data_IF_493042320979
#
_entry.id   IF_493042320979
#
_cell.length_a   1.000
_cell.length_b   1.000
_cell.length_c   1.000
_cell.angle_alpha   90.00
_cell.angle_beta   90.00
_cell.angle_gamma   90.00
#
_symmetry.space_group_name_H-M   'P 1'
#
loop_
_entity.id
_entity.type
_entity.pdbx_description
1 polymer ?
#
# COMPACT_ATOMS: atom_id res chain seq x y z
N UNK A 1 -30.72 -14.78 -13.33
CA UNK A 1 -29.16 -14.08 -13.26
C UNK A 1 -28.50 -15.49 -13.30
N UNK A 2 -27.63 -15.99 -14.02
CA UNK A 2 -26.54 -16.87 -14.07
C UNK A 2 -25.69 -17.08 -13.15
N UNK A 3 -25.78 -18.01 -12.11
CA UNK A 3 -25.24 -19.09 -11.54
C UNK A 3 -23.81 -18.45 -11.03
N UNK A 4 -23.00 -18.16 -12.17
CA UNK A 4 -21.58 -17.84 -12.50
C UNK A 4 -21.28 -16.25 -11.31
N UNK A 5 -22.42 -15.41 -12.34
CA UNK A 5 -22.06 -13.83 -11.85
C UNK A 5 -22.74 -13.83 -10.70
N UNK A 6 -23.38 -14.75 -10.42
CA UNK A 6 -24.04 -14.42 -8.39
C UNK A 6 -22.91 -15.04 -7.66
N UNK A 7 -21.91 -15.90 -8.09
CA UNK A 7 -20.77 -16.48 -7.56
C UNK A 7 -19.86 -15.54 -7.41
N UNK A 8 -19.15 -14.68 -8.79
CA UNK A 8 -18.29 -13.51 -8.67
C UNK A 8 -18.67 -12.52 -8.12
N UNK A 9 -20.22 -11.57 -7.94
CA UNK A 9 -20.40 -10.64 -7.17
C UNK A 9 -20.16 -11.09 -5.72
N UNK A 10 -20.85 -12.17 -5.04
CA UNK A 10 -20.18 -12.58 -3.61
C UNK A 10 -18.78 -12.60 -3.64
N UNK A 11 -17.75 -13.05 -3.87
CA UNK A 11 -16.39 -13.12 -4.07
C UNK A 11 -15.51 -12.02 -3.79
N UNK A 12 -16.39 -10.54 -4.16
CA UNK A 12 -15.78 -8.91 -3.77
C UNK A 12 -15.77 -8.92 -2.14
N UNK A 13 -14.73 -9.05 -1.89
CA UNK A 13 -14.09 -8.87 -0.17
C UNK A 13 -14.48 -7.89 0.39
N UNK A 14 -15.02 -7.36 1.59
CA UNK A 14 -15.10 -6.38 1.86
C UNK A 14 -17.28 -5.56 1.99
N UNK A 15 -17.56 -6.42 0.97
CA UNK A 15 -18.90 -6.38 0.28
C UNK A 15 -20.41 -7.07 0.54
N UNK A 16 -19.75 -8.43 1.43
CA UNK A 16 -20.39 -9.19 1.79
C UNK A 16 -22.18 -9.07 1.92
N UNK A 17 -22.64 -8.44 3.26
CA UNK A 17 -23.40 -7.50 3.17
C UNK A 17 -24.34 -6.59 2.11
N UNK A 18 -23.55 -6.08 1.74
CA UNK A 18 -24.36 -5.08 0.69
C UNK A 18 -24.48 -5.70 -0.73
N UNK A 19 -23.52 -6.51 -1.00
CA UNK A 19 -23.86 -7.64 -2.01
C UNK A 19 -24.95 -8.58 -2.17
N UNK A 20 -25.28 -9.13 -1.16
CA UNK A 20 -26.36 -9.45 -0.63
C UNK A 20 -27.54 -8.99 -0.63
N UNK A 21 -27.53 -7.98 -0.32
CA UNK A 21 -28.84 -7.54 -0.41
C UNK A 21 -29.06 -6.34 -2.42
N UNK A 22 -27.82 -6.36 -2.82
CA UNK A 22 -27.54 -5.81 -4.25
C UNK A 22 -28.55 -7.36 -4.92
N UNK A 23 -28.24 -8.12 -4.97
CA UNK A 23 -28.41 -9.88 -5.53
C UNK A 23 -29.74 -10.11 -5.45
N UNK A 24 -30.35 -9.92 -3.88
CA UNK A 24 -31.87 -9.51 -3.43
C UNK A 24 -32.71 -8.58 -4.47
N UNK A 25 -31.99 -7.40 -4.83
CA UNK A 25 -32.42 -6.32 -5.63
C UNK A 25 -32.98 -6.33 -6.68
N UNK A 26 -31.81 -7.50 -7.54
CA UNK A 26 -31.45 -7.82 -8.77
C UNK A 26 -32.27 -8.91 -8.86
N UNK A 27 -32.78 -10.00 -7.75
CA UNK A 27 -33.66 -10.83 -8.38
C UNK A 27 -35.29 -10.03 -8.34
N UNK A 28 -35.55 -9.09 -7.47
CA UNK A 28 -37.07 -8.63 -8.24
C UNK A 28 -37.41 -8.46 -9.71
N UNK A 29 -39.00 -8.33 -9.62
CA UNK A 29 -39.56 -7.87 -11.07
C UNK A 29 -39.34 -6.95 -11.43
N UNK A 30 -39.04 -6.43 -12.77
CA UNK A 30 -38.72 -4.87 -13.15
C UNK A 30 -39.66 -4.02 -12.16
N UNK A 31 -41.02 -4.37 -12.40
CA UNK A 31 -41.44 -2.53 -11.67
C UNK A 31 -41.53 -2.83 -9.90
N UNK A 32 -41.02 -4.06 -9.16
CA UNK A 32 -40.75 -3.50 -7.82
C UNK A 32 -39.28 -3.17 -7.98
N UNK A 33 -38.17 -3.41 -8.53
CA UNK A 33 -36.93 -2.96 -9.02
C UNK A 33 -36.83 -1.99 -9.26
N UNK A 34 -37.49 -1.24 -9.86
CA UNK A 34 -37.72 0.31 -10.31
C UNK A 34 -38.06 1.13 -9.08
N UNK A 35 -39.09 0.64 -8.39
CA UNK A 35 -39.64 1.34 -7.28
C UNK A 35 -38.15 1.76 -6.36
N UNK A 36 -37.73 0.43 -5.91
CA UNK A 36 -37.00 0.31 -5.26
C UNK A 36 -35.51 1.02 -5.01
N UNK A 37 -34.78 0.96 -6.88
CA UNK A 37 -33.96 1.04 -6.85
C UNK A 37 -33.67 2.54 -6.29
N UNK A 38 -34.09 3.37 -7.01
CA UNK A 38 -33.67 4.88 -6.31
C UNK A 38 -33.61 5.77 -5.80
N UNK A 39 -33.98 4.45 -4.03
CA UNK A 39 -33.20 5.09 -2.95
C UNK A 39 -31.90 3.85 -2.37
N UNK A 40 -32.01 2.97 -3.30
CA UNK A 40 -30.70 2.10 -2.86
C UNK A 40 -29.60 2.43 -3.67
N UNK A 41 -29.87 2.99 -5.07
CA UNK A 41 -28.81 3.74 -5.53
C UNK A 41 -27.61 4.68 -4.37
N UNK A 42 -27.83 5.55 -4.12
CA UNK A 42 -27.17 6.38 -3.30
C UNK A 42 -26.63 5.72 -2.08
N UNK A 43 -27.07 4.94 -1.43
CA UNK A 43 -26.37 3.81 -0.29
C UNK A 43 -25.71 3.00 -0.96
N UNK A 44 -25.71 1.85 -2.26
CA UNK A 44 -24.54 0.95 -2.79
C UNK A 44 -23.30 2.53 -3.39
N UNK A 45 -24.01 3.60 -3.73
CA UNK A 45 -22.96 4.73 -4.19
C UNK A 45 -21.81 5.22 -3.37
N UNK A 46 -22.88 5.39 -1.80
CA UNK A 46 -22.06 5.73 -0.58
C UNK A 46 -21.05 3.77 -0.13
N UNK A 47 -21.61 3.30 0.04
CA UNK A 47 -20.95 2.10 0.01
C UNK A 47 -19.46 1.90 -0.62
N UNK A 48 -20.08 1.86 -2.03
CA UNK A 48 -18.75 1.12 -3.10
C UNK A 48 -18.08 2.21 -2.91
N UNK A 49 -18.13 3.68 -3.04
CA UNK A 49 -17.18 5.06 -3.10
C UNK A 49 -17.04 5.42 -1.65
N UNK A 50 -17.09 4.60 -0.78
CA UNK A 50 -16.16 4.83 0.70
C UNK A 50 -14.65 4.50 0.20
N UNK A 51 -13.65 5.44 0.81
CA UNK A 51 -12.22 5.40 0.77
C UNK A 51 -12.05 4.79 1.52
N UNK A 52 -12.23 4.00 2.83
CA UNK A 52 -12.36 2.78 3.65
C UNK A 52 -12.61 1.48 2.90
N UNK A 53 -13.48 1.07 2.04
CA UNK A 53 -13.81 0.30 1.25
C UNK A 53 -12.97 -0.17 0.45
N UNK A 54 -12.87 1.01 -0.95
CA UNK A 54 -11.89 1.23 -1.95
C UNK A 54 -9.74 0.70 -1.26
N UNK A 55 -9.74 0.94 -0.24
CA UNK A 55 -8.26 0.93 0.46
C UNK A 55 -8.22 -0.39 0.87
N UNK A 56 -9.11 -1.29 1.39
CA UNK A 56 -9.36 -2.64 1.47
C UNK A 56 -9.11 -3.80 0.65
N UNK A 57 -10.11 -3.04 -0.98
CA UNK A 57 -10.15 -3.85 -2.06
C UNK A 57 -8.86 -3.89 -2.40
N UNK A 58 -8.43 -2.36 -2.93
CA UNK A 58 -6.72 -2.18 -3.34
C UNK A 58 -5.47 -2.86 -2.75
N UNK A 59 -5.64 -3.00 -1.24
CA UNK A 59 -4.57 -3.67 -0.62
C UNK A 59 -4.89 -4.98 -0.50
N UNK A 60 -5.86 -5.57 -0.80
CA UNK A 60 -6.14 -7.45 -1.37
C UNK A 60 -5.68 -7.75 -2.55
N UNK A 61 -6.14 -6.43 -3.41
CA UNK A 61 -6.02 -6.64 -5.08
C UNK A 61 -4.11 -6.64 -5.10
N UNK A 62 -3.32 -5.89 -4.44
CA UNK A 62 -2.20 -5.70 -4.24
C UNK A 62 -1.13 -6.86 -4.19
N UNK A 63 -1.85 -7.68 -3.21
CA UNK A 63 -1.48 -9.06 -2.95
C UNK A 63 -1.77 -10.32 -3.64
N UNK A 64 -2.58 -9.89 -4.80
CA UNK A 64 -2.78 -10.78 -5.79
C UNK A 64 -1.43 -10.85 -6.86
N UNK A 65 -1.41 -12.38 -7.58
CA UNK A 65 -0.57 -12.36 -8.70
C UNK A 65 -1.07 -11.28 -10.26
N UNK A 66 -0.06 -10.92 -10.71
CA UNK A 66 -0.42 -9.71 -11.74
C UNK A 66 -1.31 -10.87 -12.84
N UNK A 67 -0.65 -12.41 -13.11
CA UNK A 67 -1.48 -13.16 -14.32
C UNK A 67 -3.41 -12.96 -13.66
N UNK A 68 -2.77 -13.32 -12.39
CA UNK A 68 -4.63 -14.00 -12.08
C UNK A 68 -5.25 -12.68 -12.14
N UNK A 69 -5.07 -11.34 -11.90
CA UNK A 69 -5.58 -10.33 -11.99
C UNK A 69 -6.01 -9.96 -13.14
N UNK A 70 -4.64 -10.19 -14.49
CA UNK A 70 -5.28 -10.32 -15.81
C UNK A 70 -6.24 -11.02 -16.46
N UNK A 71 -6.55 -12.52 -15.73
CA UNK A 71 -7.81 -13.39 -15.82
C UNK A 71 -9.11 -13.01 -15.43
N UNK A 72 -9.05 -11.94 -14.37
CA UNK A 72 -9.82 -11.18 -13.75
C UNK A 72 -10.78 -10.09 -14.38
N UNK A 73 -9.86 -9.38 -15.05
CA UNK A 73 -10.27 -8.37 -16.04
C UNK A 73 -10.83 -9.28 -17.16
N UNK A 74 -10.18 -10.04 -17.95
CA UNK A 74 -10.81 -10.78 -18.84
C UNK A 74 -12.16 -11.59 -18.71
N UNK A 75 -12.16 -11.92 -17.66
CA UNK A 75 -13.37 -12.74 -17.15
C UNK A 75 -14.41 -11.35 -16.78
N UNK A 76 -14.00 -10.24 -16.55
CA UNK A 76 -15.45 -9.13 -16.32
C UNK A 76 -15.67 -8.68 -17.51
N UNK A 77 -14.92 -8.39 -18.39
CA UNK A 77 -14.83 -7.93 -19.66
C UNK A 77 -15.89 -8.77 -20.76
N UNK A 78 -15.81 -10.10 -20.45
CA UNK A 78 -16.77 -11.37 -21.28
C UNK A 78 -17.89 -11.00 -20.65
N UNK A 79 -18.38 -10.78 -19.48
CA UNK A 79 -19.22 -10.81 -18.14
C UNK A 79 -20.24 -9.38 -18.59
N UNK A 80 -19.26 -8.39 -19.14
CA UNK A 80 -20.23 -7.42 -19.01
C UNK A 80 -20.78 -7.43 -20.94
N UNK A 81 -19.78 -7.82 -21.34
CA UNK A 81 -21.10 -8.59 -22.96
C UNK A 81 -21.78 -9.17 -22.71
N UNK A 82 -22.06 -10.18 -22.00
CA UNK A 82 -23.05 -11.27 -21.62
C UNK A 82 -24.48 -10.88 -21.44
N UNK A 83 -23.80 -9.55 -20.10
CA UNK A 83 -25.21 -8.99 -19.92
C UNK A 83 -25.74 -7.67 -21.02
N UNK A 84 -24.78 -7.58 -21.30
CA UNK A 84 -25.44 -6.51 -22.77
C UNK A 84 -26.10 -7.34 -23.84
N UNK A 85 -25.96 -8.33 -24.09
CA UNK A 85 -26.58 -9.12 -24.77
C UNK A 85 -28.21 -10.06 -24.21
N UNK A 86 -27.98 -10.12 -23.03
CA UNK A 86 -29.27 -10.73 -22.50
C UNK A 86 -30.59 -9.80 -22.17
N UNK A 87 -31.36 -9.78 -23.38
CA UNK A 87 -32.95 -9.41 -23.53
C UNK A 87 -33.11 -9.57 -22.59
N UNK A 88 -33.30 -10.74 -21.71
CA UNK A 88 -34.48 -10.97 -20.21
C UNK A 88 -34.16 -9.68 -18.85
N UNK A 89 -32.93 -9.18 -19.14
CA UNK A 89 -32.61 -7.75 -18.17
C UNK A 89 -33.12 -6.66 -18.96
N UNK A 90 -33.92 -5.50 -17.93
CA UNK A 90 -34.27 -4.29 -17.99
C UNK A 90 -32.81 -3.30 -18.36
N UNK A 91 -33.17 -2.69 -19.15
CA UNK A 91 -32.32 -1.60 -19.41
C UNK A 91 -31.47 -1.07 -18.50
N UNK A 92 -32.29 -0.65 -16.99
CA UNK A 92 -31.56 -0.23 -15.62
C UNK A 92 -30.61 -1.52 -14.82
N UNK A 93 -31.58 -2.33 -15.20
CA UNK A 93 -30.50 -3.72 -14.39
C UNK A 93 -29.32 -3.69 -15.36
N UNK A 94 -29.75 -3.45 -16.35
CA UNK A 94 -27.89 -3.97 -17.44
C UNK A 94 -26.83 -2.68 -16.62
N UNK A 95 -27.40 -1.48 -17.13
CA UNK A 95 -26.77 -0.24 -16.42
C UNK A 95 -26.05 -0.26 -15.09
N UNK A 96 -26.86 -0.91 -14.41
CA UNK A 96 -26.31 -1.34 -12.82
C UNK A 96 -25.07 -2.39 -12.72
N UNK A 97 -25.35 -3.41 -13.61
CA UNK A 97 -24.41 -4.54 -13.85
C UNK A 97 -23.11 -3.96 -14.24
N UNK A 98 -23.46 -3.56 -14.94
CA UNK A 98 -22.15 -3.52 -16.31
C UNK A 98 -21.34 -1.93 -15.42
N UNK A 99 -22.44 -1.07 -14.23
CA UNK A 99 -21.73 -0.14 -13.86
C UNK A 99 -20.52 -0.81 -12.63
N UNK A 100 -21.20 -1.62 -11.58
CA UNK A 100 -20.65 -2.34 -10.66
C UNK A 100 -19.21 -2.81 -11.50
N UNK A 101 -19.39 -3.84 -12.01
CA UNK A 101 -18.11 -4.33 -12.92
C UNK A 101 -17.11 -3.53 -13.36
N UNK A 102 -17.85 -2.27 -14.48
CA UNK A 102 -16.48 -1.72 -15.29
C UNK A 102 -15.80 -0.91 -13.55
N UNK A 103 -16.27 -0.75 -12.53
CA UNK A 103 -15.35 0.06 -11.30
C UNK A 103 -14.52 -1.04 -10.48
N UNK A 104 -14.86 -2.18 -10.66
CA UNK A 104 -14.04 -3.58 -10.29
C UNK A 104 -12.92 -3.40 -11.31
N UNK A 105 -13.33 -3.59 -12.72
CA UNK A 105 -12.28 -3.61 -13.50
C UNK A 105 -11.66 -2.30 -13.39
N UNK A 106 -11.98 -1.40 -12.74
CA UNK A 106 -11.11 0.07 -13.04
C UNK A 106 -10.27 0.07 -12.15
N UNK A 107 -10.47 -0.78 -10.54
CA UNK A 107 -9.31 -0.64 -9.71
C UNK A 107 -8.73 -2.04 -9.92
N UNK A 108 -8.87 -2.91 -10.24
CA UNK A 108 -8.04 -3.76 -10.93
C UNK A 108 -7.10 -3.37 -11.87
N UNK A 109 -7.64 -2.97 -12.92
CA UNK A 109 -6.65 -2.35 -14.07
C UNK A 109 -5.82 -1.19 -13.12
N UNK A 110 -6.03 -0.30 -11.96
CA UNK A 110 -4.82 0.40 -11.54
C UNK A 110 -4.09 -0.43 -10.65
N UNK A 111 -4.53 -1.55 -9.94
CA UNK A 111 -3.20 -2.42 -9.64
C UNK A 111 -2.34 -3.05 -10.84
N UNK A 112 -2.91 -3.85 -11.50
CA UNK A 112 -2.54 -4.35 -13.07
C UNK A 112 -1.04 -3.57 -13.65
N UNK A 113 -1.22 -2.38 -13.66
CA UNK A 113 -0.79 -1.22 -14.07
C UNK A 113 0.54 -0.54 -13.63
N UNK A 114 0.83 -1.07 -12.51
CA UNK A 114 1.63 -0.85 -11.23
C UNK A 114 2.66 -1.90 -11.01
N UNK A 115 3.51 -1.92 -11.65
CA UNK A 115 4.84 -3.24 -11.96
C UNK A 115 5.41 -3.55 -10.55
N UNK A 116 4.74 -3.61 -9.58
CA UNK A 116 5.21 -3.95 -8.52
C UNK A 116 5.62 -5.56 -7.98
N UNK A 117 7.46 -5.44 -8.14
CA UNK A 117 7.61 -7.17 -7.08
C UNK A 117 7.30 -7.09 -5.65
N UNK A 118 6.42 -8.20 -5.41
CA UNK A 118 6.04 -8.74 -4.37
C UNK A 118 7.54 -9.10 -3.59
N UNK A 119 8.03 -9.05 -2.43
CA UNK A 119 8.93 -9.22 -1.79
C UNK A 119 8.41 -9.96 -0.57
N UNK A 120 8.50 -10.87 0.00
CA UNK A 120 7.63 -11.60 0.77
C UNK A 120 8.95 -11.16 2.40
N UNK A 121 8.61 -10.40 3.43
CA UNK A 121 9.14 -10.08 4.31
C UNK A 121 8.70 -11.11 5.78
N UNK A 122 9.05 -11.57 6.20
CA UNK A 122 8.24 -12.00 7.61
C UNK A 122 8.27 -11.00 9.24
N UNK A 123 7.79 -10.76 9.62
CA UNK A 123 7.49 -9.71 10.60
C UNK A 123 7.03 -10.38 12.10
N UNK A 124 7.84 -10.42 13.02
CA UNK A 124 7.58 -11.08 14.33
C UNK A 124 7.38 -10.04 15.25
N UNK A 125 6.56 -9.83 15.46
CA UNK A 125 5.49 -8.90 17.44
C UNK A 125 6.53 -9.88 18.12
N UNK A 126 7.21 -8.56 19.13
CA UNK A 126 7.55 -8.99 19.96
C UNK A 126 7.46 -8.04 21.67
N UNK A 127 6.42 -7.24 21.10
CA UNK A 127 5.67 -6.50 22.53
C UNK A 127 4.24 -6.64 21.85
N UNK A 128 3.10 -6.48 22.70
CA UNK A 128 1.95 -6.13 22.55
C UNK A 128 1.40 -4.75 21.21
N UNK A 129 1.98 -4.13 22.20
CA UNK A 129 1.61 -3.06 21.14
C UNK A 129 1.91 -2.59 20.05
N UNK A 130 3.39 -3.86 19.45
CA UNK A 130 4.05 -3.19 18.06
C UNK A 130 3.09 -3.14 17.01
N UNK A 131 2.62 -2.79 15.74
CA UNK A 131 2.17 -2.30 14.38
C UNK A 131 2.88 -2.80 13.70
N UNK A 132 2.14 -3.79 12.63
CA UNK A 132 2.71 -4.51 11.78
C UNK A 132 2.96 -2.87 10.41
N UNK A 133 4.23 -2.93 9.78
CA UNK A 133 4.26 -1.53 8.91
C UNK A 133 2.86 -2.06 8.01
N UNK A 134 2.13 -0.74 7.49
CA UNK A 134 1.54 -0.75 6.70
C UNK A 134 1.37 0.20 5.84
N UNK A 135 1.41 0.31 4.35
CA UNK A 135 1.79 1.50 3.31
C UNK A 135 -0.22 2.19 3.06
N UNK A 136 0.45 3.61 3.40
CA UNK A 136 -0.48 4.32 3.55
C UNK A 136 -1.74 4.20 2.05
N UNK A 137 -1.22 3.94 1.22
CA UNK A 137 -1.57 4.23 -0.42
C UNK A 137 -1.16 2.98 -1.29
N UNK A 138 -1.59 2.33 -2.24
CA UNK A 138 -0.96 1.01 -2.65
C UNK A 138 0.21 1.43 -4.10
N UNK A 139 0.20 2.69 -4.00
CA UNK A 139 1.77 3.43 -4.73
C UNK A 139 2.79 3.87 -3.64
N UNK A 140 2.70 4.05 -2.61
CA UNK A 140 3.24 4.02 -1.69
C UNK A 140 5.04 3.87 -1.89
N UNK A 141 6.09 4.18 -1.55
CA UNK A 141 6.95 3.60 -1.81
C UNK A 141 7.66 2.90 -0.10
N UNK A 142 7.08 3.41 1.16
CA UNK A 142 7.44 3.10 2.66
C UNK A 142 6.14 3.06 3.25
N UNK A 143 6.33 2.06 3.90
CA UNK A 143 5.22 1.49 5.18
C UNK A 143 5.56 1.91 6.57
N UNK A 144 4.30 2.79 7.19
CA UNK A 144 4.70 3.47 8.56
C UNK A 144 5.22 2.76 9.48
N UNK A 145 6.10 2.95 10.22
CA UNK A 145 6.35 2.57 11.94
C UNK A 145 6.22 2.81 12.57
N UNK A 146 5.94 2.12 13.85
CA UNK A 146 5.20 3.48 14.81
C UNK A 146 6.17 3.23 16.50
N UNK A 147 6.02 4.16 16.82
CA UNK A 147 6.92 4.31 18.31
C UNK A 147 5.69 2.91 19.56
N UNK A 148 6.31 2.08 19.98
CA UNK A 148 5.59 1.15 21.11
C UNK A 148 6.05 1.68 22.51
N UNK A 149 6.14 3.14 22.71
CA UNK A 149 6.53 3.51 24.14
C UNK A 149 6.74 5.45 24.22
N UNK A 150 6.19 5.69 24.69
CA UNK A 150 6.02 7.08 25.29
C UNK A 150 7.57 7.54 25.33
N UNK A 151 8.32 8.96 24.77
CA UNK A 151 9.58 8.66 24.63
C UNK A 151 10.14 10.33 24.87
N UNK A 152 10.21 11.25 26.02
CA UNK A 152 11.08 12.47 26.21
C UNK A 152 12.65 12.86 25.11
N UNK A 153 12.41 13.03 24.48
CA UNK A 153 13.94 13.43 23.64
C UNK A 153 14.36 14.88 23.85
N UNK A 154 15.44 14.83 24.48
CA UNK A 154 15.89 16.23 25.28
C UNK A 154 16.80 16.93 24.09
N UNK A 155 16.73 18.14 24.03
CA UNK A 155 17.63 18.95 23.04
C UNK A 155 18.67 18.54 22.78
N UNK A 156 19.50 18.43 21.45
CA UNK A 156 20.67 17.92 21.12
C UNK A 156 21.18 16.49 22.04
N UNK A 157 20.10 15.43 21.75
CA UNK A 157 20.40 14.19 22.14
C UNK A 157 19.66 13.10 21.47
N UNK A 158 20.53 12.08 20.83
CA UNK A 158 20.07 10.81 20.27
C UNK A 158 19.58 9.77 20.99
N UNK A 159 18.25 9.44 20.41
CA UNK A 159 17.57 7.94 21.04
C UNK A 159 17.55 6.87 20.31
N UNK A 160 17.09 6.04 20.69
CA UNK A 160 16.58 4.65 20.02
C UNK A 160 15.15 4.39 20.59
N UNK A 161 14.12 5.13 19.75
CA UNK A 161 12.64 4.53 19.32
C UNK A 161 12.63 3.34 19.17
N UNK A 162 11.93 2.60 19.74
CA UNK A 162 11.61 0.91 19.81
C UNK A 162 10.65 0.84 18.65
N UNK A 163 10.14 -0.44 18.21
CA UNK A 163 9.12 -0.86 17.43
C UNK A 163 8.14 -2.16 17.63
N UNK A 164 8.89 -2.45 18.47
CA UNK A 164 8.30 -3.98 19.06
C UNK A 164 8.35 -5.10 17.94
N UNK A 165 9.45 -4.92 16.96
CA UNK A 165 9.42 -5.33 15.92
C UNK A 165 10.56 -5.94 15.35
N UNK A 166 10.43 -7.46 15.00
CA UNK A 166 11.39 -8.51 14.40
C UNK A 166 11.22 -8.52 13.04
N UNK A 167 12.33 -8.56 12.23
CA UNK A 167 12.02 -8.93 10.27
C UNK A 167 13.07 -9.97 9.99
N UNK A 168 12.76 -10.85 9.09
CA UNK A 168 13.44 -11.83 8.14
C UNK A 168 13.77 -11.31 6.99
N UNK A 169 14.32 -10.76 6.20
CA UNK A 169 14.19 -10.01 4.79
C UNK A 169 15.30 -11.05 4.11
N UNK A 170 14.51 -11.42 3.17
CA UNK A 170 15.11 -12.21 2.10
C UNK A 170 16.49 -12.19 1.48
N UNK A 171 17.41 -12.85 1.45
CA UNK A 171 18.68 -12.22 1.21
C UNK A 171 18.69 -11.66 -0.68
N UNK A 172 19.58 -10.86 -0.65
CA UNK A 172 19.38 -9.75 -2.00
C UNK A 172 18.56 -8.41 -1.72
N UNK A 173 17.99 -8.17 -0.99
CA UNK A 173 17.63 -6.90 -0.32
C UNK A 173 17.78 -6.94 1.28
N UNK A 174 17.60 -5.29 1.67
CA UNK A 174 17.41 -5.00 2.40
C UNK A 174 16.10 -3.68 2.79
N UNK A 175 15.94 -3.26 4.25
CA UNK A 175 15.17 -2.46 4.27
C UNK A 175 15.32 -1.32 4.85
N UNK A 176 15.04 -0.30 4.44
CA UNK A 176 15.75 1.12 4.52
C UNK A 176 14.83 2.07 5.52
N UNK A 177 15.42 2.16 6.74
CA UNK A 177 14.65 3.40 7.57
C UNK A 177 14.74 4.48 6.92
N UNK A 178 13.66 4.95 6.62
CA UNK A 178 13.97 6.69 6.16
C UNK A 178 12.85 7.39 6.91
N UNK A 179 12.96 8.80 6.92
CA UNK A 179 12.39 9.67 7.59
C UNK A 179 11.14 9.88 6.66
N UNK A 180 10.43 10.33 7.80
CA UNK A 180 8.63 11.25 6.91
C UNK A 180 8.78 12.68 6.95
N UNK A 181 8.31 13.02 5.74
CA UNK A 181 8.37 14.12 5.21
C UNK A 181 7.73 14.80 6.36
N UNK A 182 6.45 14.83 6.90
CA UNK A 182 6.04 15.73 8.28
C UNK A 182 6.27 15.45 9.50
N UNK A 183 7.03 14.31 9.51
CA UNK A 183 7.99 14.93 10.85
C UNK A 183 9.07 15.98 10.75
N UNK A 184 9.71 15.39 9.55
CA UNK A 184 10.64 16.54 8.56
C UNK A 184 10.75 17.46 8.97
N UNK A 185 9.66 18.34 8.51
CA UNK A 185 9.25 19.50 8.10
C UNK A 185 8.69 20.49 9.55
N UNK A 186 7.97 19.25 10.19
CA UNK A 186 6.81 20.00 11.21
C UNK A 186 7.53 19.82 12.66
N UNK A 187 8.93 19.58 12.76
CA UNK A 187 9.39 19.00 13.94
C UNK A 187 10.87 19.09 14.17
N UNK A 188 11.66 19.43 15.40
CA UNK A 188 13.02 19.43 14.93
C UNK A 188 13.46 17.95 15.01
N UNK A 189 12.89 16.91 14.98
CA UNK A 189 13.04 15.22 14.72
C UNK A 189 14.26 14.71 13.48
N UNK A 190 14.99 14.43 13.64
CA UNK A 190 16.05 13.42 12.72
C UNK A 190 16.03 12.11 12.80
N UNK A 191 16.34 11.55 11.60
CA UNK A 191 16.69 10.00 11.81
C UNK A 191 18.67 10.15 11.65
N UNK A 192 19.18 9.88 12.83
CA UNK A 192 20.42 10.36 12.53
C UNK A 192 21.50 9.73 11.91
N UNK A 193 20.77 8.46 11.65
CA UNK A 193 21.54 7.32 10.28
C UNK A 193 21.05 7.44 8.77
N UNK A 194 20.22 8.24 8.53
CA UNK A 194 19.49 8.40 7.20
C UNK A 194 20.38 7.68 6.29
N UNK A 195 19.52 7.17 5.54
CA UNK A 195 18.72 5.68 5.39
C UNK A 195 19.67 4.83 6.66
N UNK A 196 18.60 4.54 7.24
CA UNK A 196 19.44 3.17 8.53
C UNK A 196 19.24 2.27 7.37
N UNK A 197 20.26 1.01 7.72
CA UNK A 197 20.14 0.10 6.78
C UNK A 197 19.90 -1.20 7.59
N UNK A 198 18.47 -2.07 7.43
CA UNK A 198 18.58 -3.38 8.18
C UNK A 198 18.91 -4.26 7.26
N UNK A 199 19.74 -4.94 7.47
CA UNK A 199 20.48 -6.13 6.48
C UNK A 199 19.33 -7.14 6.93
N UNK A 200 19.47 -8.41 5.79
CA UNK A 200 18.88 -9.89 5.45
C UNK A 200 19.29 -10.79 6.53
N UNK A 201 20.45 -10.36 7.10
CA UNK A 201 21.38 -11.00 8.49
C UNK A 201 20.34 -10.76 9.71
N UNK A 202 19.94 -9.38 9.54
CA UNK A 202 19.63 -8.98 10.47
C UNK A 202 18.13 -9.62 11.92
N UNK A 203 18.56 -9.97 13.06
CA UNK A 203 16.88 -10.46 13.70
C UNK A 203 16.70 -9.90 15.34
N UNK A 204 17.74 -8.47 15.29
CA UNK A 204 17.24 -7.77 15.93
C UNK A 204 15.90 -7.25 16.21
N UNK A 205 15.87 -6.63 17.44
CA UNK A 205 14.17 -5.69 17.16
C UNK A 205 14.97 -4.31 16.60
N UNK A 206 13.90 -4.32 15.26
CA UNK A 206 13.72 -2.86 14.58
C UNK A 206 13.63 -1.71 15.52
N UNK A 207 14.86 -0.88 15.53
CA UNK A 207 14.75 0.58 16.27
C UNK A 207 14.69 1.46 15.13
N UNK A 208 14.58 2.81 15.33
CA UNK A 208 14.68 4.21 15.13
C UNK A 208 15.42 5.24 15.59
N UNK A 209 16.61 5.32 15.11
CA UNK A 209 17.87 6.29 15.86
C UNK A 209 17.93 7.59 15.45
N UNK A 210 16.91 7.85 16.58
CA UNK A 210 16.20 9.87 16.05
C UNK A 210 17.10 10.71 17.11
N UNK A 211 17.34 11.53 16.24
CA UNK A 211 17.83 12.96 17.23
C UNK A 211 17.13 14.33 17.29
N UNK A 212 16.89 14.80 18.15
CA UNK A 212 16.39 15.90 18.47
C UNK A 212 17.33 17.36 18.31
N UNK A 213 17.17 17.35 17.07
CA UNK A 213 18.34 19.12 16.87
C UNK A 213 17.96 20.40 17.32
N UNK A 214 16.65 20.14 17.93
CA UNK A 214 15.73 21.39 18.39
C UNK A 214 16.35 21.69 19.97
N UNK A 215 16.33 23.05 20.38
CA UNK A 215 16.55 23.88 21.85
C UNK A 215 15.22 23.39 22.77
N UNK A 216 14.11 22.31 22.67
CA UNK A 216 13.41 22.14 23.06
C UNK A 216 13.16 20.69 23.61
N UNK A 217 12.65 20.01 24.44
CA UNK A 217 12.56 18.57 24.38
C UNK A 217 11.22 18.35 23.41
N UNK A 218 11.18 17.59 23.15
CA UNK A 218 10.17 16.84 21.98
C UNK A 218 9.69 15.31 22.35
N UNK A 219 8.37 15.35 22.93
CA UNK A 219 7.74 14.14 23.78
C UNK A 219 7.03 13.50 22.17
N UNK A 220 7.53 12.09 22.13
CA UNK A 220 7.30 10.79 21.19
C UNK A 220 6.17 10.66 22.24
N UNK A 221 5.38 10.08 21.38
CA UNK A 221 4.10 9.74 21.86
C UNK A 221 3.96 7.95 21.62
N UNK A 222 3.41 7.10 22.38
CA UNK A 222 3.22 5.94 22.08
C UNK A 222 2.41 5.73 20.97
N UNK A 223 2.45 4.77 19.78
CA UNK A 223 1.58 4.72 18.49
C UNK A 223 1.67 5.76 17.29
N UNK A 224 2.70 6.75 17.58
CA UNK A 224 3.35 8.03 17.14
C UNK A 224 4.20 7.16 15.58
N UNK A 225 3.74 7.81 14.53
CA UNK A 225 4.74 7.37 13.14
C UNK A 225 6.23 8.10 13.03
N UNK A 226 7.00 7.57 14.13
CA UNK A 226 8.28 7.85 13.37
C UNK A 226 8.91 7.59 12.58
N UNK A 227 8.93 6.89 11.41
CA UNK A 227 9.65 6.54 10.35
C UNK A 227 8.69 5.72 9.06
N UNK A 228 9.31 6.08 8.60
CA UNK A 228 8.86 4.73 7.42
C UNK A 228 9.75 3.86 7.06
N UNK A 229 9.70 2.55 6.67
CA UNK A 229 10.46 0.93 6.37
C UNK A 229 10.11 1.71 4.56
N UNK A 230 11.40 1.44 3.68
CA UNK A 230 11.25 1.11 2.44
C UNK A 230 12.35 -0.35 1.97
N UNK A 231 11.37 -1.43 1.35
CA UNK A 231 12.21 -2.19 0.64
C UNK A 231 13.26 -2.08 -0.23
N UNK A 232 14.42 -2.38 -0.25
CA UNK A 232 15.55 -2.06 -1.56
C UNK A 232 15.73 -3.39 -1.99
N UNK A 233 16.41 -4.16 -3.05
CA UNK A 233 17.44 -4.59 -4.07
C UNK A 233 19.05 -4.38 -3.81
N UNK A 234 20.15 -5.26 -3.19
CA UNK A 234 21.13 -5.18 -2.51
C UNK A 234 21.86 -5.99 -3.81
N UNK A 235 22.57 -5.54 -4.73
CA UNK A 235 23.47 -5.94 -5.27
C UNK A 235 24.61 -5.86 -4.54
N UNK A 236 25.81 -7.21 -5.37
CA UNK A 236 26.78 -7.60 -3.80
C UNK A 236 27.90 -6.68 -5.60
N UNK A 237 28.88 -5.99 -4.63
CA UNK A 237 30.03 -5.08 -5.35
C UNK A 237 30.86 -6.35 -5.18
N UNK A 238 31.40 -6.99 -6.34
CA UNK A 238 32.68 -7.63 -6.73
C UNK A 238 33.96 -6.24 -6.97
N UNK A 239 35.04 -6.41 -5.97
CA UNK A 239 35.76 -5.35 -5.87
C UNK A 239 37.09 -5.35 -7.06
N UNK A 240 37.19 -4.69 -8.00
CA UNK A 240 38.49 -5.62 -8.77
C UNK A 240 39.35 -4.28 -8.75
N UNK A 241 40.70 -4.62 -7.90
CA UNK A 241 42.17 -3.79 -7.95
C UNK A 241 42.36 -3.42 -9.12
N UNK A 242 42.70 -2.37 -9.40
CA UNK A 242 43.32 -1.87 -11.02
C UNK A 242 44.16 -0.56 -10.81
N UNK A 243 45.13 -0.33 -11.65
CA UNK A 243 46.32 0.23 -11.00
C UNK A 243 45.63 2.02 -11.88
N UNK A 244 44.78 1.67 -12.89
CA UNK A 244 43.90 3.07 -13.48
C UNK A 244 42.94 2.99 -14.02
N UNK A 245 42.24 4.01 -13.92
CA UNK A 245 40.87 3.87 -14.54
C UNK A 245 40.49 4.46 -15.68
N UNK A 246 39.43 4.46 -16.57
CA UNK A 246 38.99 5.31 -17.64
C UNK A 246 38.93 6.55 -17.30
N UNK A 247 39.42 7.36 -18.52
CA UNK A 247 39.03 8.72 -18.32
C UNK A 247 37.19 9.22 -18.70
N UNK A 248 37.14 9.88 -18.05
CA UNK A 248 35.14 10.84 -18.08
C UNK A 248 34.97 11.79 -18.54
N UNK A 249 34.61 12.56 -19.09
CA UNK A 249 34.04 13.75 -19.24
C UNK A 249 34.13 14.49 -17.80
N UNK A 250 33.82 14.02 -17.06
CA UNK A 250 33.61 14.61 -15.74
C UNK A 250 34.68 14.35 -15.15
N UNK A 251 35.92 13.70 -14.67
CA UNK A 251 37.13 13.29 -14.48
C UNK A 251 37.23 13.64 -12.85
N UNK A 252 37.70 13.98 -12.30
CA UNK A 252 37.95 14.42 -10.43
C UNK A 252 36.73 15.91 -10.53
N UNK A 253 36.24 15.93 -11.31
CA UNK A 253 34.99 17.20 -10.72
C UNK A 253 33.81 17.06 -10.33
N UNK A 254 34.17 17.29 -8.80
CA UNK A 254 33.13 17.04 -7.88
C UNK A 254 33.21 18.49 -6.72
N UNK A 255 32.15 18.78 -5.51
CA UNK A 255 32.16 19.02 -4.50
C UNK A 255 31.74 20.64 -4.99
N UNK A 256 31.02 20.68 -6.04
CA UNK A 256 30.32 22.10 -6.59
C UNK A 256 31.28 22.76 -7.77
N UNK A 257 31.86 21.89 -8.62
CA UNK A 257 32.88 21.80 -9.57
C UNK A 257 31.77 22.35 -11.02
N UNK A 258 30.92 22.42 -10.54
CA UNK A 258 29.60 22.74 -11.91
C UNK A 258 28.86 23.94 -11.51
N UNK A 259 28.88 24.72 -10.48
CA UNK A 259 28.37 25.84 -9.87
C UNK A 259 29.50 27.19 -10.03
N UNK A 260 30.75 27.32 -10.79
CA UNK A 260 31.49 28.14 -11.50
C UNK A 260 31.34 28.20 -12.73
N UNK A 261 30.34 28.95 -12.91
CA UNK A 261 30.12 29.84 -14.42
C UNK A 261 29.58 30.68 -14.10
#
# INVERSE_FOLDING_TARGET
MNSNLKKTLIEIPGTDQTMGQLIQLLELPDNQFNAVYPKMKKELERAFGSNAVRKEILAQLALSPIEDLQGELTGIGKMIEEINKDDSLSANKKDILTGILSQSASLISSVVKIPRELVDVKVQKIHEDAVIPEYAHVTDAGADIYAIEDMAVKPHTTVLVKTGLKVAIPTGYEIQIRPRSGMSLKTTMRIANTPGTIDAGYRGEVCVIMENTGNLTYNISKGDKVAQMVIAPVPMINWIETNELDNTDRGEGGFGSTDQE
#
